data_IF_534752502571
#
_entry.id   IF_534752502571
#
_cell.length_a   1.000
_cell.length_b   1.000
_cell.length_c   1.000
_cell.angle_alpha   90.00
_cell.angle_beta   90.00
_cell.angle_gamma   90.00
#
_symmetry.space_group_name_H-M   'P 1'
#
loop_
_entity.id
_entity.type
_entity.pdbx_description
1 polymer ?
#
# COMPACT_ATOMS: atom_id res chain seq x y z
N UNK A 1 9.84 -11.19 21.00
CA UNK A 1 8.84 -10.58 19.88
C UNK A 1 7.70 -10.39 20.31
N UNK A 2 6.73 -9.17 20.33
CA UNK A 2 5.79 -8.60 20.64
C UNK A 2 4.50 -8.82 19.34
N UNK A 3 4.24 -10.30 19.28
CA UNK A 3 3.02 -10.54 19.25
C UNK A 3 1.98 -9.59 19.27
N UNK A 4 1.64 -8.92 20.59
CA UNK A 4 0.55 -8.13 20.83
C UNK A 4 0.49 -7.10 19.84
N UNK A 5 1.48 -6.54 19.36
CA UNK A 5 1.75 -5.37 18.90
C UNK A 5 1.85 -5.62 17.43
N UNK A 6 2.41 -7.09 17.04
CA UNK A 6 1.93 -7.24 15.58
C UNK A 6 0.18 -7.19 15.65
N UNK A 7 -0.25 -7.92 15.84
CA UNK A 7 -1.40 -8.29 15.66
C UNK A 7 -2.53 -6.99 15.84
N UNK A 8 -2.60 -6.10 16.70
CA UNK A 8 -2.74 -4.76 16.59
C UNK A 8 -2.99 -3.71 15.62
N UNK A 9 -1.61 -3.72 14.88
CA UNK A 9 -1.07 -3.34 13.48
C UNK A 9 -2.06 -4.31 12.96
N UNK A 10 -2.23 -5.14 12.31
CA UNK A 10 -2.91 -6.08 11.67
C UNK A 10 -4.07 -5.89 11.57
N UNK A 11 -4.86 -6.16 12.80
CA UNK A 11 -6.08 -5.23 12.66
C UNK A 11 -6.44 -3.88 12.63
N UNK A 12 -5.60 -2.88 12.76
CA UNK A 12 -5.93 -1.81 12.56
C UNK A 12 -5.81 -1.55 11.03
N UNK A 13 -4.66 -2.67 10.24
CA UNK A 13 -5.15 -2.69 8.93
C UNK A 13 -6.01 -2.82 8.24
N UNK A 14 -6.91 -3.83 8.80
CA UNK A 14 -7.68 -4.86 8.51
C UNK A 14 -9.05 -3.69 8.15
N UNK A 15 -9.14 -3.07 9.88
CA UNK A 15 -10.51 -1.77 9.65
C UNK A 15 -10.28 -0.98 8.36
N UNK A 16 -8.72 -0.81 8.33
CA UNK A 16 -8.94 0.24 7.59
C UNK A 16 -8.98 0.40 5.87
N UNK A 17 -9.32 -0.71 5.34
CA UNK A 17 -9.23 -1.32 4.15
C UNK A 17 -10.63 -0.46 3.20
N UNK A 18 -11.59 -0.69 3.92
CA UNK A 18 -12.93 0.10 3.04
C UNK A 18 -12.77 1.43 3.08
N UNK A 19 -11.74 2.14 3.85
CA UNK A 19 -11.55 3.54 3.46
C UNK A 19 -10.60 3.61 2.84
N UNK A 20 -9.73 3.20 2.43
CA UNK A 20 -8.93 3.17 1.18
C UNK A 20 -9.74 2.61 -0.06
N UNK A 21 -10.02 1.73 -0.15
CA UNK A 21 -10.87 1.50 -1.39
C UNK A 21 -12.32 2.38 -1.77
N UNK A 22 -13.06 3.01 -0.52
CA UNK A 22 -13.84 4.45 -1.00
C UNK A 22 -13.03 5.47 -1.52
N UNK A 23 -11.91 5.99 -0.58
CA UNK A 23 -11.27 7.02 -1.16
C UNK A 23 -10.41 6.95 -2.40
N UNK A 24 -10.36 5.85 -3.20
CA UNK A 24 -9.79 5.32 -4.16
C UNK A 24 -10.53 5.41 -5.59
N UNK A 25 -12.25 4.82 -5.41
CA UNK A 25 -13.05 4.48 -6.31
C UNK A 25 -13.85 6.00 -6.00
N UNK A 26 -14.26 6.61 -5.11
CA UNK A 26 -14.91 8.22 -5.21
C UNK A 26 -13.62 9.51 -5.80
N UNK A 27 -12.55 8.45 -6.33
CA UNK A 27 -11.55 9.69 -6.62
C UNK A 27 -10.88 10.71 -5.75
N UNK A 28 -11.01 10.56 -4.61
CA UNK A 28 -10.74 11.65 -3.22
C UNK A 28 -9.17 10.56 -3.24
N UNK A 29 -8.22 11.18 -4.24
CA UNK A 29 -6.82 10.64 -4.26
C UNK A 29 -5.66 11.17 -3.65
N UNK A 30 -5.82 12.73 -3.25
CA UNK A 30 -5.19 13.23 -1.75
C UNK A 30 -5.58 12.19 -0.56
N UNK A 31 -6.53 11.68 -0.55
CA UNK A 31 -6.94 11.29 0.62
C UNK A 31 -6.45 9.60 0.48
N UNK A 32 -7.26 9.12 -0.69
CA UNK A 32 -6.57 8.00 -0.85
C UNK A 32 -4.81 7.25 -0.79
N UNK A 33 -4.21 8.76 -1.02
CA UNK A 33 -2.28 8.54 -0.32
C UNK A 33 -2.31 8.49 0.74
N UNK A 34 -2.74 9.80 1.16
CA UNK A 34 -2.19 9.37 2.96
C UNK A 34 -2.91 8.31 3.44
N UNK A 35 -4.01 7.75 3.21
CA UNK A 35 -4.32 6.30 3.63
C UNK A 35 -3.62 4.99 3.24
N UNK A 36 -3.05 4.93 2.12
CA UNK A 36 -2.12 4.02 1.42
C UNK A 36 -0.44 4.53 2.02
N UNK A 37 -0.78 6.13 2.15
CA UNK A 37 0.99 6.10 3.19
C UNK A 37 0.82 5.14 4.56
N UNK A 38 -0.10 5.55 5.47
CA UNK A 38 -0.77 4.94 6.50
C UNK A 38 -0.26 2.82 6.53
N UNK A 39 -0.92 2.80 5.28
CA UNK A 39 -0.78 1.37 4.82
C UNK A 39 0.61 1.11 4.76
N UNK A 40 1.31 1.34 4.29
CA UNK A 40 2.51 1.62 4.02
C UNK A 40 3.37 1.52 5.51
N UNK A 41 3.43 2.49 6.21
CA UNK A 41 3.88 2.33 7.36
C UNK A 41 3.46 1.09 8.20
N UNK A 42 2.37 0.78 8.17
CA UNK A 42 1.84 -0.28 8.81
C UNK A 42 2.58 -1.64 8.84
N UNK A 43 2.70 -1.90 7.55
CA UNK A 43 3.35 -3.05 7.12
C UNK A 43 4.63 -2.99 7.51
N UNK A 44 5.72 -1.80 7.29
CA UNK A 44 6.82 -1.26 7.80
C UNK A 44 7.15 -1.84 9.28
N UNK A 45 6.07 -1.14 10.39
CA UNK A 45 5.84 -1.24 11.75
C UNK A 45 5.73 -2.79 11.82
N UNK A 46 4.91 -3.70 11.17
CA UNK A 46 4.64 -5.64 11.64
C UNK A 46 6.43 -6.20 11.36
N UNK A 47 6.48 -5.55 9.90
CA UNK A 47 8.48 -5.97 10.10
C UNK A 47 9.39 -5.46 11.26
N UNK A 48 9.10 -4.12 11.46
CA UNK A 48 9.95 -4.17 12.19
C UNK A 48 9.75 -4.73 14.02
N UNK A 49 8.52 -5.35 14.13
CA UNK A 49 8.59 -5.88 15.28
C UNK A 49 8.97 -7.32 15.47
N UNK A 50 8.93 -8.21 13.95
CA UNK A 50 9.55 -9.14 13.82
C UNK A 50 11.28 -9.21 13.78
N UNK A 51 11.61 -7.85 13.16
CA UNK A 51 12.89 -7.71 13.37
C UNK A 51 13.34 -7.15 14.74
N UNK A 52 12.73 -7.24 15.40
CA UNK A 52 12.96 -6.72 16.84
C UNK A 52 13.63 -4.96 17.33
N UNK A 53 13.19 -4.80 16.14
CA UNK A 53 13.81 -2.95 15.60
C UNK A 53 12.58 -1.98 16.06
N UNK A 54 11.51 -2.21 16.38
CA UNK A 54 10.21 -1.09 16.85
C UNK A 54 10.71 -0.17 17.66
N UNK A 55 10.18 1.17 17.40
CA UNK A 55 10.49 1.53 18.65
C UNK A 55 8.97 2.43 18.83
N UNK A 56 8.41 2.52 19.83
CA UNK A 56 7.67 3.24 20.23
C UNK A 56 7.40 4.56 19.65
N UNK A 57 6.47 5.83 18.77
CA UNK A 57 6.85 6.87 18.76
C UNK A 57 7.78 7.52 17.87
N UNK A 58 8.22 6.45 16.86
CA UNK A 58 9.00 7.07 15.88
C UNK A 58 8.23 6.16 14.43
N UNK A 59 8.29 6.73 13.45
CA UNK A 59 7.94 6.66 12.01
C UNK A 59 8.45 5.18 11.65
N UNK A 60 8.04 4.03 11.15
CA UNK A 60 8.67 3.02 10.69
C UNK A 60 9.58 3.02 9.61
N UNK A 61 10.80 2.25 9.56
CA UNK A 61 11.47 2.17 8.25
C UNK A 61 10.79 1.76 7.39
N UNK A 62 10.38 3.00 6.23
CA UNK A 62 9.52 3.14 5.06
C UNK A 62 10.39 1.43 3.81
N UNK A 63 11.92 1.33 3.76
CA UNK A 63 11.94 0.28 3.06
C UNK A 63 12.81 -1.07 3.55
N UNK A 64 12.09 -1.61 4.70
CA UNK A 64 12.07 -2.86 5.72
C UNK A 64 11.36 -4.03 4.68
N UNK A 65 12.15 -5.13 5.15
CA UNK A 65 11.58 -6.34 4.78
C UNK A 65 10.65 -6.57 3.23
N UNK A 66 9.48 -7.12 3.29
CA UNK A 66 8.93 -7.18 2.32
C UNK A 66 8.29 -5.55 1.13
N UNK A 67 9.49 -4.72 1.90
CA UNK A 67 8.85 -2.99 1.18
C UNK A 67 10.20 -2.46 0.88
N UNK A 68 11.78 -3.42 0.92
CA UNK A 68 12.51 -2.63 0.73
C UNK A 68 13.15 -2.25 -0.71
N UNK A 69 12.51 -2.15 -1.88
CA UNK A 69 12.15 -1.63 -2.97
C UNK A 69 10.87 -0.64 -2.98
N UNK A 70 10.02 -0.19 -2.49
CA UNK A 70 9.22 0.66 -2.05
C UNK A 70 9.33 2.16 -1.87
N UNK A 71 10.87 2.14 -1.91
CA UNK A 71 11.15 3.91 -1.41
C UNK A 71 10.68 4.70 -2.27
N UNK A 72 10.53 4.55 -3.28
CA UNK A 72 10.08 5.41 -4.23
C UNK A 72 8.43 5.84 -4.32
N UNK A 73 7.82 4.77 -3.89
CA UNK A 73 6.08 4.97 -3.44
C UNK A 73 6.15 5.68 -3.09
N UNK A 74 6.78 5.14 -1.09
CA UNK A 74 6.60 5.68 0.20
C UNK A 74 6.72 7.34 -0.20
N UNK A 75 7.45 7.81 -1.02
CA UNK A 75 8.21 9.16 -1.23
C UNK A 75 7.06 9.91 -2.42
N UNK A 76 6.31 9.20 -3.15
CA UNK A 76 5.31 9.87 -4.19
C UNK A 76 4.02 9.87 -3.68
N UNK A 77 3.41 8.75 -2.12
CA UNK A 77 2.32 8.92 -1.88
C UNK A 77 3.25 10.07 -0.60
N UNK A 78 4.08 9.94 0.03
CA UNK A 78 4.27 11.19 0.84
C UNK A 78 3.85 12.84 0.03
N UNK A 79 4.56 12.98 -0.37
CA UNK A 79 4.51 14.18 -1.62
C UNK A 79 2.84 14.50 -1.92
N UNK A 80 2.29 13.12 -2.45
CA UNK A 80 0.71 13.79 -2.92
C UNK A 80 0.06 14.00 -1.46
N UNK A 81 0.14 13.34 -0.21
CA UNK A 81 -0.53 13.02 0.97
C UNK A 81 -0.14 14.79 1.64
N UNK A 82 1.09 15.89 1.68
CA UNK A 82 1.01 17.34 1.94
C UNK A 82 0.85 18.01 0.65
N UNK A 83 0.30 17.58 -0.48
CA UNK A 83 -0.33 18.63 -1.10
C UNK A 83 0.86 19.80 -1.77
N UNK A 84 1.92 18.73 -1.54
CA UNK A 84 3.47 19.86 -1.59
C UNK A 84 3.75 19.75 -3.34
N UNK A 85 3.01 19.09 -3.92
CA UNK A 85 2.86 18.63 -5.40
C UNK A 85 1.67 19.59 -6.06
N UNK A 86 1.73 20.72 -6.09
CA UNK A 86 0.99 21.54 -5.97
C UNK A 86 0.25 21.34 -8.15
N UNK A 87 1.32 20.66 -8.89
CA UNK A 87 0.70 20.85 -9.85
C UNK A 87 0.33 19.48 -10.10
N UNK A 88 0.66 18.28 -9.72
CA UNK A 88 0.12 16.83 -9.49
C UNK A 88 -1.57 17.24 -9.13
N UNK A 89 -2.03 17.79 -7.87
CA UNK A 89 -3.13 18.13 -7.11
C UNK A 89 -3.96 19.33 -8.63
N UNK A 90 -3.18 20.22 -9.05
CA UNK A 90 -3.99 20.45 -10.57
C UNK A 90 -4.33 20.12 -11.54
N UNK A 91 -3.46 18.77 -12.02
CA UNK A 91 -4.01 17.86 -12.98
C UNK A 91 -4.96 17.03 -12.48
N UNK A 92 -5.09 16.61 -11.05
CA UNK A 92 -6.59 15.90 -10.37
C UNK A 92 -8.03 16.58 -10.57
N UNK A 93 -7.91 17.70 -9.90
CA UNK A 93 -9.22 18.63 -9.82
C UNK A 93 -9.57 19.78 -10.81
N UNK A 94 -8.51 20.05 -12.20
CA UNK A 94 -8.91 20.40 -13.04
C UNK A 94 -10.13 19.66 -14.11
N UNK A 95 -11.34 20.63 -13.90
CA UNK A 95 -11.87 20.52 -15.73
C UNK A 95 -12.43 20.94 -16.13
N UNK A 96 -12.72 20.62 -17.61
CA UNK A 96 -12.99 21.42 -18.76
C UNK A 96 -14.43 21.45 -18.99
N UNK A 97 -14.88 22.74 -19.45
CA UNK A 97 -16.65 22.55 -20.10
C UNK A 97 -16.52 23.51 -20.78
N UNK A 98 -16.31 22.70 -22.19
CA UNK A 98 -16.18 24.04 -23.32
C UNK A 98 -15.31 24.75 -23.60
N UNK A 99 -15.33 26.10 -23.00
CA UNK A 99 -13.56 27.28 -23.47
C UNK A 99 -13.15 27.05 -21.90
N UNK A 100 -14.08 26.78 -20.92
CA UNK A 100 -13.83 27.09 -19.35
C UNK A 100 -13.15 25.86 -18.73
N UNK A 101 -11.69 26.52 -18.21
CA UNK A 101 -11.01 25.56 -17.30
C UNK A 101 -11.22 25.99 -15.67
N UNK A 102 -11.35 24.71 -14.62
CA UNK A 102 -11.37 25.07 -13.55
C UNK A 102 -11.61 24.40 -12.52
N UNK A 103 -10.98 24.64 -11.49
CA UNK A 103 -11.11 23.57 -10.21
C UNK A 103 -12.21 22.94 -10.43
N UNK A 104 -13.13 21.73 -10.07
CA UNK A 104 -13.96 20.90 -9.66
C UNK A 104 -14.12 21.03 -8.09
N UNK A 105 -15.29 21.12 -7.51
CA UNK A 105 -15.87 20.91 -6.45
C UNK A 105 -16.19 19.67 -5.80
N UNK A 106 -16.47 18.36 -6.91
CA UNK A 106 -16.67 17.30 -6.83
C UNK A 106 -15.64 16.34 -7.15
N UNK A 107 -15.05 15.32 -6.51
CA UNK A 107 -14.02 14.39 -6.87
C UNK A 107 -14.28 14.24 -8.53
N UNK A 108 -13.08 14.14 -9.49
CA UNK A 108 -12.88 13.60 -10.83
C UNK A 108 -11.92 12.64 -11.14
N UNK A 109 -12.69 11.02 -11.25
CA UNK A 109 -12.07 9.83 -11.78
C UNK A 109 -11.39 9.84 -12.65
N UNK A 110 -10.26 9.71 -12.16
CA UNK A 110 -8.64 9.48 -13.07
C UNK A 110 -8.70 7.81 -13.12
N UNK A 111 -8.68 7.07 -14.84
CA UNK A 111 -9.29 6.19 -14.32
C UNK A 111 -7.78 5.05 -14.44
N UNK A 112 -6.85 5.52 -14.95
CA UNK A 112 -5.28 4.95 -14.54
C UNK A 112 -4.81 5.46 -12.89
N UNK A 113 -5.45 6.41 -12.19
CA UNK A 113 -4.78 6.41 -10.98
C UNK A 113 -5.25 5.66 -10.20
N UNK A 114 -6.55 5.76 -9.99
CA UNK A 114 -7.72 4.73 -9.39
C UNK A 114 -6.44 3.48 -9.70
N UNK A 115 -6.35 2.85 -10.71
CA UNK A 115 -6.20 1.41 -10.59
C UNK A 115 -4.99 1.40 -10.34
N UNK A 116 -3.94 2.23 -10.13
CA UNK A 116 -2.71 2.15 -9.49
C UNK A 116 -2.55 2.32 -8.41
N UNK A 117 -3.57 3.17 -7.78
CA UNK A 117 -3.38 3.26 -6.33
C UNK A 117 -4.23 2.04 -5.76
N UNK A 118 -5.31 1.44 -6.64
CA UNK A 118 -6.46 -0.11 -6.17
C UNK A 118 -4.81 -1.23 -6.21
N UNK A 119 -4.58 -1.13 -7.04
CA UNK A 119 -3.40 -1.97 -7.14
C UNK A 119 -2.07 -2.06 -5.92
N UNK A 120 -1.83 -0.49 -5.45
CA UNK A 120 -1.02 -0.63 -4.48
C UNK A 120 -1.47 -1.02 -3.19
N UNK A 121 -2.83 -0.88 -3.15
CA UNK A 121 -3.86 -1.09 -2.19
C UNK A 121 -3.90 -3.01 -2.20
N UNK A 122 -3.98 -3.68 -2.39
CA UNK A 122 -4.02 -5.00 -3.05
C UNK A 122 -2.53 -5.47 -2.76
N UNK A 123 -1.53 -4.49 -3.33
CA UNK A 123 -0.23 -5.21 -3.17
C UNK A 123 0.22 -5.31 -1.54
N UNK A 124 -0.16 -3.89 -0.20
CA UNK A 124 -0.44 -3.80 0.68
C UNK A 124 -0.99 -4.96 1.53
N UNK A 125 -2.13 -5.26 1.07
CA UNK A 125 -3.78 -6.36 1.87
C UNK A 125 -2.68 -7.77 1.70
N UNK A 126 -2.01 -8.20 0.58
CA UNK A 126 -1.37 -9.38 0.14
C UNK A 126 -0.07 -9.10 1.18
N UNK A 127 0.83 -8.74 1.46
CA UNK A 127 1.83 -8.30 2.40
C UNK A 127 1.46 -8.48 3.35
N UNK A 128 0.41 -8.12 3.83
CA UNK A 128 -0.33 -8.18 5.64
C UNK A 128 -0.46 -9.47 5.70
N UNK A 129 -1.56 -10.15 4.88
CA UNK A 129 -1.97 -11.35 5.17
C UNK A 129 -0.94 -12.10 4.90
N UNK A 130 0.26 -12.21 4.50
CA UNK A 130 1.70 -13.27 4.41
C UNK A 130 2.08 -13.06 5.71
N UNK A 131 2.34 -11.78 6.38
CA UNK A 131 2.65 -11.46 7.78
C UNK A 131 2.10 -12.06 9.09
N UNK A 132 0.45 -11.67 8.60
CA UNK A 132 -0.47 -12.16 9.52
C UNK A 132 -0.51 -14.03 9.58
N UNK A 133 -0.05 -14.73 8.31
CA UNK A 133 0.33 -16.10 8.32
C UNK A 133 1.40 -16.43 9.32
N UNK A 134 2.79 -15.55 9.18
CA UNK A 134 3.95 -15.57 9.93
C UNK A 134 3.70 -15.26 11.49
N UNK A 135 2.65 -14.22 12.14
CA UNK A 135 2.49 -13.82 13.25
C UNK A 135 1.53 -15.30 13.72
N UNK A 136 0.34 -15.81 12.87
CA UNK A 136 -0.01 -17.01 12.97
C UNK A 136 0.18 -18.60 13.24
N UNK A 137 1.42 -18.82 12.50
CA UNK A 137 2.47 -20.23 12.10
C UNK A 137 3.43 -19.70 14.01
N UNK A 138 3.74 -18.70 14.29
CA UNK A 138 4.56 -18.33 15.32
C UNK A 138 2.96 -18.56 16.73
N UNK A 139 2.04 -18.21 16.66
CA UNK A 139 1.31 -18.94 17.55
C UNK A 139 1.34 -20.42 18.22
N UNK A 140 0.15 -20.66 16.67
CA UNK A 140 -0.50 -22.11 16.31
C UNK A 140 0.55 -23.40 16.31
N UNK A 141 1.69 -22.98 15.41
CA UNK A 141 2.72 -23.91 14.72
C UNK A 141 1.60 -24.28 13.06
N UNK A 142 0.83 -23.41 12.97
CA UNK A 142 0.01 -23.88 12.08
C UNK A 142 0.51 -22.82 10.34
N UNK A 143 -0.15 -22.87 9.35
CA UNK A 143 0.11 -21.90 8.40
C UNK A 143 -1.03 -22.33 7.83
N UNK A 144 -1.00 -21.32 6.51
CA UNK A 144 -2.56 -20.31 5.31
C UNK A 144 -2.98 -22.12 5.52
N UNK A 145 -4.36 -22.52 5.61
CA UNK A 145 -5.06 -23.37 4.51
C UNK A 145 -4.49 -22.72 3.24
N UNK A 146 -4.38 -24.04 2.04
CA UNK A 146 -3.87 -24.40 0.74
C UNK A 146 -4.96 -23.57 -0.14
N UNK A 147 -6.25 -23.38 0.29
CA UNK A 147 -6.86 -22.63 -0.30
C UNK A 147 -6.65 -21.02 -0.09
N UNK A 148 -6.14 -20.28 0.93
CA UNK A 148 -5.64 -18.81 1.31
C UNK A 148 -4.55 -18.49 0.56
N UNK A 149 -3.36 -19.90 0.64
CA UNK A 149 -2.49 -19.85 -0.40
C UNK A 149 -2.81 -19.29 -1.38
N UNK A 150 -4.03 -20.44 -1.91
CA UNK A 150 -4.49 -20.08 -3.54
C UNK A 150 -4.79 -18.53 -3.87
N UNK A 151 -5.80 -18.27 -2.63
CA UNK A 151 -6.15 -16.47 -3.24
C UNK A 151 -4.81 -15.85 -3.23
N UNK A 152 -4.09 -15.91 -2.03
CA UNK A 152 -2.76 -14.96 -2.36
C UNK A 152 -1.97 -14.89 -4.17
N UNK A 153 -2.45 -16.42 -4.33
CA UNK A 153 -1.32 -16.41 -5.69
C UNK A 153 -2.34 -15.81 -6.83
N UNK A 154 -3.19 -16.02 -6.83
CA UNK A 154 -4.37 -15.88 -7.62
C UNK A 154 -4.35 -13.89 -7.68
N UNK A 155 -4.60 -13.04 -6.60
CA UNK A 155 -4.30 -12.00 -6.12
C UNK A 155 -3.46 -11.56 -6.82
N UNK A 156 -2.15 -12.02 -6.81
CA UNK A 156 -0.48 -11.60 -7.23
C UNK A 156 -0.70 -11.57 -8.72
N UNK A 157 -1.40 -12.99 -8.98
CA UNK A 157 -1.16 -13.17 -10.90
C UNK A 157 -2.33 -12.06 -11.49
N UNK A 158 -3.74 -11.38 -10.80
CA UNK A 158 -4.38 -10.59 -11.36
C UNK A 158 -3.26 -8.96 -11.19
N UNK A 159 -2.91 -8.67 -10.40
CA UNK A 159 -1.73 -7.73 -10.70
C UNK A 159 -0.86 -7.53 -11.60
N UNK A 160 -0.20 -8.77 -11.65
CA UNK A 160 0.80 -9.03 -12.85
C UNK A 160 -0.05 -9.10 -14.63
N UNK A 161 -0.49 -9.99 -14.33
CA UNK A 161 -1.63 -10.04 -15.86
C UNK A 161 -2.25 -8.16 -15.98
N UNK A 162 -2.60 -7.82 -15.40
CA UNK A 162 -3.01 -6.46 -15.21
C UNK A 162 -2.27 -5.17 -15.33
N UNK A 163 -0.97 -5.52 -15.60
CA UNK A 163 0.59 -4.77 -15.48
C UNK A 163 0.58 -4.22 -14.56
N UNK A 164 -0.11 -3.97 -13.68
CA UNK A 164 0.28 -3.06 -12.09
C UNK A 164 0.79 -3.70 -11.28
N UNK A 165 1.47 -5.18 -11.55
CA UNK A 165 2.55 -5.54 -10.82
C UNK A 165 3.60 -6.08 -11.40
N UNK A 166 4.79 -5.83 -11.71
CA UNK A 166 6.15 -6.48 -12.05
C UNK A 166 6.84 -7.96 -11.77
N UNK A 167 6.60 -8.95 -12.71
CA UNK A 167 7.53 -9.95 -11.59
C UNK A 167 8.63 -9.61 -11.70
N UNK A 168 9.71 -9.88 -10.49
CA UNK A 168 11.07 -9.61 -10.10
C UNK A 168 11.66 -10.93 -10.45
N UNK A 169 12.16 -10.84 -11.78
CA UNK A 169 13.32 -11.56 -12.23
C UNK A 169 14.77 -11.57 -11.45
N UNK A 170 15.18 -12.55 -11.05
CA UNK A 170 16.66 -12.80 -10.08
C UNK A 170 18.12 -11.57 -10.88
N UNK A 171 17.96 -11.28 -12.15
CA UNK A 171 18.74 -9.99 -12.60
C UNK A 171 17.88 -8.45 -11.86
N UNK A 172 16.61 -8.41 -10.87
CA UNK A 172 16.51 -6.85 -11.00
C UNK A 172 16.80 -7.03 -9.51
N UNK A 173 17.24 -8.10 -8.52
CA UNK A 173 17.79 -8.26 -7.46
C UNK A 173 18.75 -7.80 -7.38
N UNK A 174 20.06 -7.89 -8.36
CA UNK A 174 21.21 -7.81 -7.85
C UNK A 174 21.51 -6.12 -8.31
N UNK A 175 20.38 -5.54 -8.64
CA UNK A 175 20.25 -4.06 -9.16
C UNK A 175 20.09 -3.21 -8.37
N UNK A 176 19.76 -3.22 -7.24
CA UNK A 176 19.20 -2.64 -5.91
C UNK A 176 20.24 -2.58 -4.87
N UNK A 177 21.14 -3.13 -5.27
CA UNK A 177 22.50 -3.16 -4.07
C UNK A 177 23.54 -2.22 -3.96
N UNK A 178 23.23 -1.22 -4.80
CA UNK A 178 24.28 0.22 -5.06
C UNK A 178 23.82 1.53 -4.07
#
# INVERSE_FOLDING_TARGET
MDIHGQMTLIAHFVQGIQFVETAIVEGLYPQAATLLRQEHEIVAAVEEYFAGRRKDAKTPFATIGVLKNMGQVYGDLSGAAHVSQAQLLKNIVIMEIGEKRGPSLLPIYHKDLSQNLYALHVSYITMIAQLADEVHRGLTGEEFHEDELKLLAIAKKILIDSGLMKLETPENAEKGGE
#
